data_IF_886808285351
#
_entry.id   IF_886808285351
#
_cell.length_a   1.000
_cell.length_b   1.000
_cell.length_c   1.000
_cell.angle_alpha   90.00
_cell.angle_beta   90.00
_cell.angle_gamma   90.00
#
_symmetry.space_group_name_H-M   'P 1'
#
loop_
_entity.id
_entity.type
_entity.pdbx_description
1 polymer ?
#
# COMPACT_ATOMS: atom_id res chain seq x y z
N UNK A 1 -11.51 0.21 -23.96
CA UNK A 1 -10.52 0.75 -24.62
C UNK A 1 -9.90 0.22 -25.61
N UNK A 2 -8.89 0.39 -26.36
CA UNK A 2 -8.23 0.02 -27.44
C UNK A 2 -7.87 -1.50 -27.36
N UNK A 3 -7.99 -2.29 -28.41
CA UNK A 3 -7.79 -4.11 -27.86
C UNK A 3 -6.24 -4.22 -28.10
N UNK A 4 -5.06 -3.55 -28.61
CA UNK A 4 -3.93 -3.83 -28.58
C UNK A 4 -3.44 -3.61 -27.30
N UNK A 5 -3.92 -2.08 -26.96
CA UNK A 5 -3.34 -1.48 -25.53
C UNK A 5 -3.63 -2.22 -24.50
N UNK A 6 -5.06 -2.80 -24.37
CA UNK A 6 -5.73 -3.85 -23.51
C UNK A 6 -4.97 -5.23 -23.54
N UNK A 7 -4.31 -5.89 -25.06
CA UNK A 7 -3.50 -6.67 -25.01
C UNK A 7 -2.04 -6.62 -24.24
N UNK A 8 -1.19 -5.67 -24.92
CA UNK A 8 -0.63 -4.95 -23.97
C UNK A 8 -0.29 -4.96 -22.61
N UNK A 9 -1.47 -4.53 -21.88
CA UNK A 9 -1.72 -3.98 -20.49
C UNK A 9 -2.29 -5.25 -20.02
N UNK A 10 -2.53 -6.52 -20.30
CA UNK A 10 -2.44 -7.85 -19.86
C UNK A 10 -1.18 -8.34 -19.74
N UNK A 11 -0.36 -8.54 -20.53
CA UNK A 11 1.34 -8.41 -20.41
C UNK A 11 1.51 -7.90 -19.23
N UNK A 12 1.31 -6.59 -19.04
CA UNK A 12 2.54 -5.74 -18.34
C UNK A 12 1.97 -6.30 -16.85
N UNK A 13 0.30 -6.61 -16.80
CA UNK A 13 -0.14 -6.80 -15.24
C UNK A 13 0.66 -8.19 -14.83
N UNK A 14 1.07 -9.17 -16.07
CA UNK A 14 1.61 -10.46 -15.76
C UNK A 14 2.71 -9.98 -15.37
N UNK A 15 3.33 -8.90 -15.83
CA UNK A 15 4.67 -9.28 -15.84
C UNK A 15 5.02 -8.22 -13.95
N UNK A 16 3.90 -7.63 -13.79
CA UNK A 16 3.91 -7.28 -12.25
C UNK A 16 3.52 -8.69 -11.31
N UNK A 17 2.97 -9.18 -11.68
CA UNK A 17 2.65 -10.25 -10.89
C UNK A 17 3.75 -11.33 -10.76
N UNK A 18 5.18 -11.02 -11.49
CA UNK A 18 5.92 -11.73 -11.94
C UNK A 18 7.09 -11.52 -10.79
N UNK A 19 7.24 -10.37 -10.62
CA UNK A 19 7.96 -9.65 -9.49
C UNK A 19 8.02 -10.16 -8.42
N UNK A 20 8.88 -10.54 -7.36
CA UNK A 20 9.26 -10.63 -5.90
C UNK A 20 8.37 -10.01 -5.19
N UNK A 21 8.33 -8.45 -5.84
CA UNK A 21 7.76 -7.24 -4.44
C UNK A 21 6.25 -7.71 -4.64
N UNK A 22 5.47 -8.07 -5.58
CA UNK A 22 4.03 -8.47 -6.07
C UNK A 22 3.42 -9.71 -5.36
N UNK A 23 4.55 -11.00 -5.38
CA UNK A 23 4.38 -12.22 -5.15
C UNK A 23 4.37 -12.08 -3.10
N UNK A 24 5.29 -11.23 -2.76
CA UNK A 24 5.83 -10.94 -0.99
C UNK A 24 4.57 -10.21 -0.48
N UNK A 25 3.97 -9.23 -1.40
CA UNK A 25 2.55 -8.75 -1.39
C UNK A 25 1.36 -9.52 -1.09
N UNK A 26 1.39 -10.37 -2.00
CA UNK A 26 0.24 -11.45 -2.25
C UNK A 26 0.06 -12.67 -1.07
N UNK A 27 1.17 -13.02 -0.65
CA UNK A 27 1.25 -14.24 0.66
C UNK A 27 0.94 -13.27 1.71
N UNK A 28 1.65 -12.42 2.07
CA UNK A 28 1.07 -11.83 3.03
C UNK A 28 -0.25 -10.90 3.31
N UNK A 29 -0.42 -10.28 2.29
CA UNK A 29 -2.09 -10.52 2.01
C UNK A 29 -2.96 -11.89 2.46
N UNK A 30 -2.77 -12.40 2.04
CA UNK A 30 -3.36 -13.71 2.08
C UNK A 30 -3.21 -14.67 3.50
N UNK A 31 -2.07 -14.12 4.18
CA UNK A 31 -1.98 -14.37 5.99
C UNK A 31 -2.97 -13.61 6.98
N UNK A 32 -3.15 -12.21 6.25
CA UNK A 32 -3.58 -11.67 7.25
C UNK A 32 -5.05 -11.52 7.22
N UNK A 33 -5.53 -12.13 5.69
CA UNK A 33 -6.62 -12.55 5.33
C UNK A 33 -7.04 -13.59 6.12
N UNK A 34 -6.16 -14.64 6.36
CA UNK A 34 -6.92 -15.75 7.23
C UNK A 34 -7.11 -15.53 9.12
N UNK A 35 -6.44 -14.16 8.99
CA UNK A 35 -7.00 -13.84 10.71
C UNK A 35 -7.98 -12.68 10.14
N UNK A 36 -9.22 -12.41 10.46
CA UNK A 36 -10.20 -11.43 9.91
C UNK A 36 -10.53 -10.52 11.20
N UNK A 37 -9.86 -10.66 12.21
CA UNK A 37 -9.76 -9.47 13.14
C UNK A 37 -8.93 -8.84 13.00
N UNK A 38 -7.93 -9.43 12.52
CA UNK A 38 -6.18 -8.49 12.57
C UNK A 38 -6.79 -8.36 11.35
N UNK A 39 -7.11 -8.53 9.95
CA UNK A 39 -7.21 -7.50 9.03
C UNK A 39 -8.26 -6.35 8.49
N UNK A 40 -9.25 -6.41 9.77
CA UNK A 40 -10.11 -5.39 9.87
C UNK A 40 -9.74 -4.53 10.62
N UNK A 41 -8.74 -4.76 11.42
CA UNK A 41 -7.64 -3.88 12.37
C UNK A 41 -6.48 -2.71 11.30
N UNK A 42 -6.43 -3.52 10.58
CA UNK A 42 -5.48 -3.00 9.89
C UNK A 42 -6.20 -2.19 8.81
N UNK A 43 -7.30 -2.62 8.12
CA UNK A 43 -8.44 -1.67 7.43
C UNK A 43 -8.81 -0.24 7.88
N UNK A 44 -9.21 -0.53 9.30
CA UNK A 44 -8.91 0.74 10.40
C UNK A 44 -7.78 1.51 10.99
N UNK A 45 -6.46 0.67 10.99
CA UNK A 45 -5.15 2.06 10.60
C UNK A 45 -5.30 2.50 9.66
N UNK A 46 -5.37 1.85 8.43
CA UNK A 46 -5.82 2.54 6.91
C UNK A 46 -6.07 4.07 6.98
N UNK A 47 -7.25 3.64 7.09
CA UNK A 47 -8.61 4.27 6.98
C UNK A 47 -8.18 5.81 8.11
N UNK A 48 -7.97 5.29 9.16
CA UNK A 48 -7.72 6.89 10.27
C UNK A 48 -6.03 7.26 9.73
N UNK A 49 -5.34 6.59 9.32
CA UNK A 49 -3.89 7.10 9.08
C UNK A 49 -4.77 7.94 7.49
N UNK A 50 -4.59 7.42 6.67
CA UNK A 50 -5.29 8.29 6.00
C UNK A 50 -6.74 10.05 6.37
N UNK A 51 -7.19 9.43 7.37
CA UNK A 51 -7.91 10.59 7.28
C UNK A 51 -6.92 11.73 8.31
N UNK A 52 -6.09 11.28 8.75
CA UNK A 52 -4.58 12.13 9.66
C UNK A 52 -4.04 12.85 8.98
N UNK A 53 -3.66 12.32 8.28
CA UNK A 53 -2.85 13.13 7.00
C UNK A 53 -3.42 14.20 5.98
N UNK A 54 -5.20 13.95 5.70
CA UNK A 54 -6.12 14.72 4.81
C UNK A 54 -6.87 15.70 5.52
N UNK A 55 -7.11 15.55 7.23
CA UNK A 55 -7.53 16.42 7.79
C UNK A 55 -6.90 17.30 8.74
N UNK A 56 -5.69 17.05 9.17
CA UNK A 56 -5.06 17.87 10.31
C UNK A 56 -4.55 19.26 9.78
N UNK A 57 -4.69 19.96 10.32
CA UNK A 57 -3.66 21.45 10.01
C UNK A 57 -2.53 20.96 10.47
N UNK A 58 -1.07 21.22 9.59
CA UNK A 58 0.04 22.04 9.60
C UNK A 58 0.86 21.30 10.67
N UNK A 59 0.35 23.02 11.33
CA UNK A 59 0.64 22.83 13.12
C UNK A 59 0.24 21.68 14.07
N UNK A 60 -0.57 20.85 13.84
CA UNK A 60 -1.47 19.73 14.27
C UNK A 60 -0.71 18.35 14.46
N UNK A 61 -0.39 18.18 13.07
CA UNK A 61 0.06 17.32 12.63
C UNK A 61 1.07 16.15 12.65
N UNK A 62 1.94 16.86 13.54
CA UNK A 62 2.76 15.89 14.23
C UNK A 62 2.38 15.67 15.08
N UNK A 63 1.64 16.25 16.11
CA UNK A 63 1.54 15.53 17.54
C UNK A 63 0.36 14.92 17.18
N UNK A 64 -0.81 14.58 16.58
CA UNK A 64 -1.54 13.73 15.92
C UNK A 64 -1.34 12.68 15.88
N UNK A 65 0.23 12.87 14.61
CA UNK A 65 1.08 11.49 14.32
C UNK A 65 1.32 10.52 15.32
N UNK A 66 2.18 11.24 16.09
CA UNK A 66 2.75 11.04 17.41
C UNK A 66 1.75 10.14 18.36
N UNK A 67 0.44 10.79 18.49
CA UNK A 67 -0.56 9.86 19.23
C UNK A 67 -0.79 8.65 18.53
N UNK A 68 -1.20 9.01 17.38
CA UNK A 68 -1.72 7.77 16.56
C UNK A 68 -0.37 6.65 16.49
N UNK A 69 0.40 7.11 16.62
CA UNK A 69 1.53 5.84 16.46
C UNK A 69 2.19 4.95 17.42
N UNK A 70 1.54 5.99 18.53
CA UNK A 70 1.93 5.43 19.75
C UNK A 70 0.53 4.39 20.42
N UNK A 71 -0.48 4.59 19.61
CA UNK A 71 -2.13 4.07 19.93
C UNK A 71 -1.67 2.71 19.01
N UNK A 72 -1.12 2.58 18.25
CA UNK A 72 -0.91 1.39 17.52
C UNK A 72 0.45 0.74 17.44
N UNK A 73 1.22 1.08 18.45
CA UNK A 73 2.46 0.68 18.44
C UNK A 73 2.63 -0.83 18.88
N UNK A 74 1.80 -1.53 19.73
CA UNK A 74 1.30 -2.80 20.31
C UNK A 74 0.97 -3.71 18.69
N UNK A 75 0.14 -2.92 18.26
CA UNK A 75 -0.20 -3.35 16.79
C UNK A 75 0.46 -3.37 15.87
N UNK A 76 1.42 -3.02 15.96
CA UNK A 76 2.57 -2.49 14.64
C UNK A 76 3.80 -3.87 15.16
N UNK A 77 3.74 -4.17 16.65
CA UNK A 77 4.67 -5.51 16.83
C UNK A 77 4.21 -6.76 16.48
N UNK A 78 3.03 -7.02 16.23
CA UNK A 78 2.74 -8.03 15.83
C UNK A 78 3.22 -8.01 14.46
N UNK A 79 4.02 -9.40 14.33
CA UNK A 79 4.63 -9.98 12.93
C UNK A 79 3.98 -9.90 11.47
N UNK A 80 2.56 -10.43 11.50
CA UNK A 80 2.31 -10.63 10.68
C UNK A 80 1.26 -9.14 10.00
N UNK A 81 1.29 -8.06 10.92
CA UNK A 81 1.03 -7.28 10.85
C UNK A 81 2.06 -6.38 10.18
N UNK A 82 2.87 -6.16 10.96
CA UNK A 82 4.37 -5.71 10.39
C UNK A 82 4.71 -5.30 8.81
N UNK A 83 4.65 -7.41 8.97
CA UNK A 83 5.09 -8.07 7.72
C UNK A 83 4.14 -7.42 6.35
N UNK A 84 3.32 -7.42 6.35
CA UNK A 84 1.89 -6.99 5.65
C UNK A 84 1.89 -5.87 5.38
N UNK A 85 2.12 -4.48 6.43
CA UNK A 85 2.39 -3.66 5.78
C UNK A 85 3.92 -2.81 4.70
N UNK A 86 4.66 -3.90 5.44
CA UNK A 86 6.01 -3.23 4.53
C UNK A 86 6.10 -4.46 3.60
N UNK A 87 5.62 -4.84 3.10
CA UNK A 87 5.26 -5.96 1.92
C UNK A 87 3.80 -4.97 1.08
N UNK A 88 3.07 -4.16 1.54
CA UNK A 88 2.20 -3.19 0.81
C UNK A 88 3.16 -1.73 0.54
N UNK A 89 4.04 -1.42 1.42
CA UNK A 89 4.70 -0.42 1.10
C UNK A 89 5.60 -0.71 -0.31
N UNK A 90 5.85 -1.40 0.05
CA UNK A 90 7.31 -1.81 -0.83
C UNK A 90 6.41 -2.10 -2.60
N UNK A 91 5.19 -2.54 -2.73
CA UNK A 91 4.37 -2.63 -3.58
C UNK A 91 3.81 -1.29 -3.88
N UNK A 92 3.13 -0.75 -3.36
CA UNK A 92 2.79 0.64 -3.57
C UNK A 92 4.08 1.70 -4.48
N UNK A 93 5.48 1.22 -3.45
CA UNK A 93 6.72 2.61 -4.30
C UNK A 93 6.34 1.75 -5.78
N UNK A 94 6.64 0.63 -5.78
CA UNK A 94 6.66 0.08 -7.45
C UNK A 94 5.72 0.73 -8.07
N UNK A 95 4.68 0.45 -7.70
CA UNK A 95 3.56 0.93 -8.72
C UNK A 95 3.44 2.35 -8.78
N UNK A 96 4.14 3.30 -7.56
CA UNK A 96 4.49 4.58 -7.76
C UNK A 96 5.23 5.31 -9.14
N UNK A 97 6.71 3.98 -9.06
CA UNK A 97 7.75 4.51 -9.78
C UNK A 97 7.18 4.02 -11.44
N UNK A 98 6.30 2.69 -11.40
CA UNK A 98 5.80 2.69 -12.58
C UNK A 98 4.84 4.13 -13.18
N UNK A 99 4.16 4.27 -12.36
CA UNK A 99 2.99 5.85 -12.88
C UNK A 99 4.19 6.85 -13.08
N UNK A 100 5.16 6.86 -12.67
CA UNK A 100 5.85 8.48 -12.80
C UNK A 100 6.98 8.05 -13.99
N UNK A 101 7.32 6.75 -14.37
CA UNK A 101 8.19 6.44 -15.54
C UNK A 101 7.28 6.60 -16.28
N UNK A 102 5.92 5.91 -16.74
CA UNK A 102 5.32 6.15 -17.78
C UNK A 102 4.65 7.56 -17.71
N UNK A 103 4.57 8.58 -16.98
CA UNK A 103 4.11 9.49 -17.43
C UNK A 103 5.42 10.79 -17.85
N UNK A 104 6.64 9.95 -17.37
CA UNK A 104 7.51 10.82 -18.16
C UNK A 104 7.80 10.25 -19.24
N UNK A 105 7.94 8.61 -20.15
CA UNK A 105 7.77 8.55 -21.10
C UNK A 105 7.01 9.61 -22.39
N UNK A 106 5.66 9.52 -21.81
CA UNK A 106 4.44 10.07 -22.95
C UNK A 106 4.71 11.61 -22.64
N UNK A 107 5.58 12.16 -21.49
CA UNK A 107 5.65 13.98 -21.00
C UNK A 107 4.16 14.35 -21.07
N UNK A 108 3.52 13.33 -19.78
CA UNK A 108 1.98 13.63 -19.80
C UNK A 108 2.56 14.29 -18.19
N UNK A 109 1.56 16.06 -18.58
CA UNK A 109 2.02 17.08 -17.37
C UNK A 109 0.63 16.83 -16.69
#
# INVERSE_FOLDING_TARGET
MDKKIEADTVRFVQSIKETETYQRYSEQLAKIKSEPQLFDKVNEYRWRNYELQNTSQVDQLFDRMDAFEKEYEQFRENPIVDDFLDAELAFCRMMQDINVFITEELEFE
#
